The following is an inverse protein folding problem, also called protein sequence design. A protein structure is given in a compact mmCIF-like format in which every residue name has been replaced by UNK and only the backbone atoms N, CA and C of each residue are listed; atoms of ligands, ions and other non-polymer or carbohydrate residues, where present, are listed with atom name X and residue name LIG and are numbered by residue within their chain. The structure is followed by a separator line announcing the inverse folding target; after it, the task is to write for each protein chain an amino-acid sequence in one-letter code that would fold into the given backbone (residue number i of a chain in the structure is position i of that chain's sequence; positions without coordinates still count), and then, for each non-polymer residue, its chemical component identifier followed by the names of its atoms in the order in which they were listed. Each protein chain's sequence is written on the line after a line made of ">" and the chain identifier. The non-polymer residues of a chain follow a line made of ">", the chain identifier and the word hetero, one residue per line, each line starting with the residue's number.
data_IF_509086160700
#
_entry.id   IF_509086160700
#
_cell.length_a   1.000
_cell.length_b   1.000
_cell.length_c   1.000
_cell.angle_alpha   90.00
_cell.angle_beta   90.00
_cell.angle_gamma   90.00
#
_symmetry.space_group_name_H-M   'P 1'
#
loop_
_entity.id
_entity.type
_entity.pdbx_description
1 polymer ?
2 non-polymer ?
3 non-polymer ?
4 water ?
#
# COMPACT_ATOMS: atom_id res chain seq x y z
N UNK A 1 -4.22 12.71 -31.89
CA UNK A 1 -3.79 11.81 -30.82
C UNK A 1 -4.89 11.64 -29.77
N UNK A 2 -6.13 11.89 -30.17
CA UNK A 2 -7.27 11.74 -29.26
C UNK A 2 -7.40 10.30 -28.78
N UNK A 3 -7.53 9.39 -29.73
CA UNK A 3 -7.65 7.96 -29.44
C UNK A 3 -6.40 7.42 -28.76
N UNK A 4 -5.25 7.95 -29.13
CA UNK A 4 -3.98 7.54 -28.55
C UNK A 4 -3.90 7.91 -27.06
N UNK A 5 -4.44 9.07 -26.71
CA UNK A 5 -4.42 9.52 -25.33
C UNK A 5 -5.41 8.73 -24.47
N UNK A 6 -6.57 8.37 -25.04
CA UNK A 6 -7.53 7.58 -24.28
C UNK A 6 -7.04 6.16 -24.04
N UNK A 7 -6.12 5.66 -24.88
CA UNK A 7 -5.55 4.34 -24.64
C UNK A 7 -4.48 4.39 -23.57
N UNK A 8 -3.63 5.42 -23.60
CA UNK A 8 -2.67 5.63 -22.52
C UNK A 8 -3.40 5.86 -21.20
N UNK A 9 -4.54 6.55 -21.24
CA UNK A 9 -5.33 6.75 -20.04
C UNK A 9 -5.79 5.42 -19.46
N UNK A 10 -6.15 4.47 -20.32
CA UNK A 10 -6.68 3.19 -19.85
C UNK A 10 -5.57 2.32 -19.25
N UNK A 11 -4.44 2.28 -19.94
CA UNK A 11 -3.27 1.53 -19.46
C UNK A 11 -2.80 2.08 -18.11
N UNK A 12 -2.85 3.40 -17.97
CA UNK A 12 -2.43 4.04 -16.72
C UNK A 12 -3.33 3.59 -15.57
N UNK A 13 -4.64 3.61 -15.76
CA UNK A 13 -5.54 3.10 -14.75
C UNK A 13 -5.34 1.61 -14.48
N UNK A 14 -4.75 0.88 -15.44
CA UNK A 14 -4.55 -0.55 -15.26
C UNK A 14 -3.19 -0.89 -14.65
N UNK A 15 -2.12 -0.22 -15.07
CA UNK A 15 -0.81 -0.47 -14.47
C UNK A 15 -0.78 0.00 -13.02
N UNK A 16 -1.41 1.14 -12.73
CA UNK A 16 -1.46 1.62 -11.35
C UNK A 16 -2.38 0.74 -10.50
N UNK A 17 -3.44 0.20 -11.10
CA UNK A 17 -4.33 -0.71 -10.38
C UNK A 17 -3.57 -1.95 -9.91
N UNK A 18 -2.78 -2.55 -10.80
CA UNK A 18 -2.05 -3.77 -10.44
C UNK A 18 -0.86 -3.48 -9.54
N UNK A 19 -0.20 -2.33 -9.73
CA UNK A 19 0.89 -1.96 -8.84
C UNK A 19 0.39 -1.71 -7.43
N UNK A 20 -0.78 -1.06 -7.30
CA UNK A 20 -1.37 -0.86 -5.99
C UNK A 20 -1.74 -2.20 -5.35
N UNK A 21 -2.37 -3.08 -6.12
CA UNK A 21 -2.83 -4.35 -5.57
C UNK A 21 -1.68 -5.20 -5.07
N UNK A 22 -0.54 -5.18 -5.77
CA UNK A 22 0.61 -5.94 -5.30
C UNK A 22 1.30 -5.23 -4.13
N UNK A 23 1.28 -3.89 -4.12
CA UNK A 23 1.85 -3.17 -2.99
C UNK A 23 1.08 -3.45 -1.70
N UNK A 24 -0.24 -3.66 -1.80
CA UNK A 24 -1.02 -4.03 -0.63
C UNK A 24 -0.66 -5.42 -0.13
N UNK A 25 -0.23 -6.32 -1.01
CA UNK A 25 0.21 -7.64 -0.57
C UNK A 25 1.56 -7.56 0.12
N UNK A 26 2.48 -6.72 -0.39
CA UNK A 26 3.71 -6.45 0.33
C UNK A 26 3.43 -5.84 1.70
N UNK A 27 2.46 -4.93 1.76
CA UNK A 27 2.10 -4.30 3.03
C UNK A 27 1.57 -5.32 4.03
N UNK A 28 0.70 -6.22 3.56
CA UNK A 28 0.18 -7.26 4.44
C UNK A 28 1.27 -8.20 4.91
N UNK A 29 2.29 -8.44 4.07
CA UNK A 29 3.43 -9.24 4.50
C UNK A 29 4.20 -8.54 5.60
N UNK A 30 4.46 -7.23 5.42
CA UNK A 30 5.15 -6.47 6.45
C UNK A 30 4.38 -6.50 7.76
N UNK A 31 3.08 -6.23 7.71
CA UNK A 31 2.28 -6.20 8.92
C UNK A 31 2.30 -7.54 9.64
N UNK A 32 2.28 -8.64 8.89
CA UNK A 32 2.37 -9.96 9.50
C UNK A 32 3.72 -10.15 10.20
N UNK A 33 4.80 -9.79 9.51
CA UNK A 33 6.14 -9.98 10.08
C UNK A 33 6.36 -9.07 11.28
N UNK A 34 5.99 -7.79 11.16
CA UNK A 34 6.18 -6.87 12.28
C UNK A 34 5.37 -7.31 13.49
N UNK A 35 4.18 -7.86 13.28
CA UNK A 35 3.40 -8.38 14.39
C UNK A 35 4.12 -9.54 15.09
N UNK A 36 4.84 -10.37 14.34
CA UNK A 36 5.56 -11.48 14.96
C UNK A 36 6.66 -10.98 15.89
N UNK A 37 7.24 -9.82 15.61
CA UNK A 37 8.19 -9.19 16.51
C UNK A 37 7.52 -8.33 17.57
N UNK A 38 6.19 -8.20 17.53
CA UNK A 38 5.49 -7.40 18.51
C UNK A 38 5.61 -5.90 18.32
N UNK A 39 5.95 -5.43 17.13
CA UNK A 39 6.16 -4.02 16.87
C UNK A 39 5.19 -3.55 15.79
N UNK A 40 4.99 -2.24 15.74
CA UNK A 40 4.14 -1.61 14.74
C UNK A 40 5.01 -1.00 13.64
N UNK A 41 4.33 -0.50 12.60
CA UNK A 41 5.05 0.19 11.53
C UNK A 41 5.83 1.38 12.08
N UNK A 42 5.18 2.18 12.93
CA UNK A 42 5.83 3.38 13.47
C UNK A 42 7.02 3.02 14.35
N UNK A 43 6.90 1.96 15.16
CA UNK A 43 8.04 1.49 15.93
C UNK A 43 9.15 1.00 15.01
N UNK A 44 8.78 0.32 13.92
CA UNK A 44 9.74 -0.14 12.93
C UNK A 44 10.53 1.02 12.35
N UNK A 45 9.86 2.16 12.11
CA UNK A 45 10.57 3.34 11.60
C UNK A 45 11.62 3.82 12.59
N UNK A 46 11.29 3.81 13.89
CA UNK A 46 12.25 4.23 14.91
C UNK A 46 13.43 3.28 14.96
N UNK A 47 13.16 1.97 14.90
CA UNK A 47 14.24 1.00 14.90
C UNK A 47 15.13 1.16 13.67
N UNK A 48 14.54 1.49 12.53
CA UNK A 48 15.31 1.62 11.29
C UNK A 48 16.31 2.76 11.37
N UNK A 49 15.93 3.89 11.97
CA UNK A 49 16.89 4.98 12.09
C UNK A 49 17.93 4.68 13.16
N UNK A 50 17.53 4.00 14.24
CA UNK A 50 18.50 3.61 15.26
C UNK A 50 19.52 2.63 14.71
N UNK A 51 19.09 1.73 13.81
CA UNK A 51 20.03 0.79 13.19
C UNK A 51 20.97 1.49 12.22
N UNK A 52 20.65 2.72 11.81
CA UNK A 52 21.57 3.52 11.01
C UNK A 52 22.47 4.38 11.88
N UNK A 53 21.94 4.98 12.94
CA UNK A 53 22.69 5.85 13.82
C UNK A 53 22.22 5.62 15.26
N UNK A 54 23.13 5.15 16.10
CA UNK A 54 22.81 4.79 17.48
C UNK A 54 24.00 5.13 18.38
N UNK A 55 23.75 5.84 19.50
CA UNK A 55 22.46 6.33 19.97
C UNK A 55 21.95 7.56 19.22
N UNK A 56 20.73 7.99 19.55
CA UNK A 56 20.13 9.21 19.05
C UNK A 56 19.31 9.86 20.14
N UNK A 57 19.27 11.19 20.13
CA UNK A 57 18.33 11.87 20.99
C UNK A 57 16.92 11.73 20.44
N UNK A 58 15.94 11.98 21.31
CA UNK A 58 14.55 12.00 20.87
C UNK A 58 14.34 13.01 19.74
N UNK A 59 14.96 14.18 19.85
CA UNK A 59 14.80 15.19 18.80
C UNK A 59 15.44 14.75 17.49
N UNK A 60 16.58 14.06 17.56
CA UNK A 60 17.23 13.57 16.35
C UNK A 60 16.36 12.53 15.64
N UNK A 61 15.70 11.65 16.40
CA UNK A 61 14.78 10.69 15.80
C UNK A 61 13.62 11.42 15.14
N UNK A 62 13.12 12.49 15.78
CA UNK A 62 12.04 13.26 15.20
C UNK A 62 12.43 13.91 13.88
N UNK A 63 13.65 14.42 13.79
CA UNK A 63 14.12 14.99 12.53
C UNK A 63 14.23 13.91 11.44
N UNK A 64 14.74 12.74 11.80
CA UNK A 64 14.89 11.66 10.82
C UNK A 64 13.55 11.20 10.28
N UNK A 65 12.54 11.09 11.14
CA UNK A 65 11.23 10.58 10.75
C UNK A 65 10.21 11.67 10.46
N UNK A 66 10.56 12.93 10.70
CA UNK A 66 9.62 14.04 10.65
C UNK A 66 8.37 13.75 11.48
N UNK A 67 8.61 13.42 12.74
CA UNK A 67 7.55 13.20 13.72
C UNK A 67 7.83 14.08 14.93
N UNK A 68 6.77 14.52 15.59
CA UNK A 68 6.93 15.37 16.76
C UNK A 68 7.43 14.55 17.95
N UNK A 69 7.96 15.25 18.95
CA UNK A 69 8.38 14.57 20.16
C UNK A 69 7.19 14.02 20.93
N UNK A 70 6.04 14.70 20.87
CA UNK A 70 4.83 14.16 21.51
C UNK A 70 4.40 12.85 20.87
N UNK A 71 4.48 12.77 19.54
CA UNK A 71 4.15 11.52 18.86
C UNK A 71 5.13 10.41 19.24
N UNK A 72 6.42 10.74 19.31
CA UNK A 72 7.45 9.74 19.57
C UNK A 72 7.50 9.29 21.02
N UNK A 73 7.00 10.11 21.95
CA UNK A 73 7.15 9.80 23.38
C UNK A 73 6.53 8.45 23.75
N UNK A 74 5.28 8.14 23.42
CA UNK A 74 4.76 6.80 23.78
C UNK A 74 5.41 5.68 23.00
N UNK A 75 5.83 5.94 21.77
CA UNK A 75 6.51 4.92 21.02
C UNK A 75 7.82 4.49 21.65
N UNK A 76 8.61 5.44 22.09
CA UNK A 76 9.89 5.11 22.72
C UNK A 76 9.67 4.42 24.06
N UNK A 77 8.67 4.86 24.83
CA UNK A 77 8.34 4.17 26.07
C UNK A 77 7.96 2.72 25.81
N UNK A 78 7.16 2.48 24.75
CA UNK A 78 6.77 1.12 24.42
C UNK A 78 7.97 0.29 23.97
N UNK A 79 8.87 0.90 23.19
CA UNK A 79 10.07 0.17 22.77
C UNK A 79 10.99 -0.13 23.95
N UNK A 80 10.98 0.72 24.97
CA UNK A 80 11.76 0.43 26.17
C UNK A 80 11.09 -0.66 27.00
N UNK A 81 9.77 -0.59 27.16
CA UNK A 81 9.05 -1.61 27.93
C UNK A 81 9.18 -2.98 27.29
N UNK A 82 9.26 -3.05 25.96
CA UNK A 82 9.35 -4.32 25.26
C UNK A 82 10.79 -4.74 24.98
N UNK A 83 11.77 -4.04 25.56
CA UNK A 83 13.15 -4.51 25.55
C UNK A 83 13.97 -4.16 24.33
N UNK A 84 13.56 -3.16 23.55
CA UNK A 84 14.30 -2.79 22.35
C UNK A 84 15.30 -1.67 22.57
N UNK A 85 14.96 -0.68 23.39
CA UNK A 85 15.79 0.49 23.60
C UNK A 85 15.88 0.77 25.10
N UNK A 86 16.84 1.63 25.45
CA UNK A 86 16.90 2.26 26.76
C UNK A 86 16.60 3.75 26.62
N UNK A 87 15.94 4.30 27.62
CA UNK A 87 15.65 5.73 27.68
C UNK A 87 16.46 6.35 28.82
N UNK A 88 17.18 7.43 28.51
CA UNK A 88 17.97 8.16 29.49
C UNK A 88 17.66 9.63 29.38
N UNK A 89 16.87 10.15 30.32
CA UNK A 89 16.57 11.58 30.38
C UNK A 89 17.69 12.25 31.16
N UNK A 90 18.46 13.10 30.49
CA UNK A 90 19.49 13.86 31.16
C UNK A 90 18.88 14.75 32.24
N UNK A 91 19.55 14.83 33.38
CA UNK A 91 19.05 15.58 34.53
C UNK A 91 19.70 16.94 34.67
N UNK A 92 20.37 17.43 33.63
CA UNK A 92 21.05 18.71 33.68
C UNK A 92 21.39 19.14 32.25
N UNK A 93 21.81 20.39 32.11
CA UNK A 93 22.30 20.96 30.84
C UNK A 93 21.19 20.87 29.80
N UNK A 94 21.39 20.16 28.69
CA UNK A 94 20.39 20.16 27.62
C UNK A 94 19.17 19.31 27.96
N UNK A 95 19.27 18.43 28.95
CA UNK A 95 18.14 17.61 29.38
C UNK A 95 17.50 16.86 28.21
N UNK A 96 18.34 16.33 27.34
CA UNK A 96 17.86 15.56 26.21
C UNK A 96 17.41 14.19 26.67
N UNK A 97 16.63 13.53 25.82
CA UNK A 97 16.27 12.12 26.02
C UNK A 97 17.12 11.30 25.06
N UNK A 98 18.07 10.56 25.60
CA UNK A 98 18.99 9.77 24.79
C UNK A 98 18.42 8.37 24.64
N UNK A 99 18.25 7.94 23.39
CA UNK A 99 17.70 6.63 23.07
C UNK A 99 18.84 5.73 22.61
N UNK A 100 19.00 4.58 23.27
CA UNK A 100 20.07 3.65 22.96
C UNK A 100 19.50 2.25 22.80
N UNK A 101 19.90 1.57 21.73
CA UNK A 101 19.48 0.19 21.53
C UNK A 101 20.00 -0.69 22.66
N UNK A 102 19.15 -1.59 23.14
CA UNK A 102 19.62 -2.64 24.04
C UNK A 102 20.46 -3.64 23.24
N UNK A 103 21.13 -4.53 23.97
CA UNK A 103 21.81 -5.64 23.31
C UNK A 103 20.84 -6.44 22.45
N UNK A 104 19.65 -6.70 22.99
CA UNK A 104 18.62 -7.39 22.21
C UNK A 104 18.18 -6.57 20.99
N UNK A 105 17.97 -5.27 21.20
CA UNK A 105 17.57 -4.41 20.08
C UNK A 105 18.60 -4.41 18.96
N UNK A 106 19.88 -4.45 19.32
CA UNK A 106 20.93 -4.53 18.32
C UNK A 106 20.92 -5.88 17.62
N UNK A 107 20.81 -6.97 18.39
CA UNK A 107 20.82 -8.31 17.80
C UNK A 107 19.59 -8.55 16.92
N UNK A 108 18.47 -7.90 17.24
CA UNK A 108 17.24 -8.13 16.47
C UNK A 108 17.28 -7.54 15.08
N UNK A 109 18.27 -6.68 14.77
CA UNK A 109 18.34 -6.08 13.45
C UNK A 109 18.42 -7.15 12.36
N UNK A 110 19.33 -8.11 12.51
CA UNK A 110 19.49 -9.14 11.49
C UNK A 110 18.32 -10.11 11.47
N UNK A 111 17.66 -10.30 12.61
CA UNK A 111 16.48 -11.18 12.63
C UNK A 111 15.32 -10.53 11.88
N UNK A 112 15.08 -9.25 12.09
CA UNK A 112 14.06 -8.54 11.32
C UNK A 112 14.46 -8.49 9.85
N UNK A 113 15.72 -8.14 9.59
CA UNK A 113 16.24 -8.08 8.24
C UNK A 113 16.00 -9.37 7.48
N UNK A 114 16.32 -10.52 8.10
CA UNK A 114 16.14 -11.80 7.44
C UNK A 114 14.66 -12.14 7.27
N UNK A 115 13.84 -11.84 8.29
CA UNK A 115 12.42 -12.15 8.21
C UNK A 115 11.76 -11.41 7.05
N UNK A 116 12.12 -10.14 6.85
CA UNK A 116 11.52 -9.37 5.75
C UNK A 116 12.02 -9.90 4.42
N UNK A 117 13.25 -10.39 4.36
CA UNK A 117 13.88 -10.77 3.10
C UNK A 117 13.12 -11.87 2.35
N UNK A 118 12.24 -12.61 3.04
CA UNK A 118 11.44 -13.62 2.37
C UNK A 118 10.28 -13.03 1.57
N UNK A 119 10.17 -11.70 1.51
CA UNK A 119 9.08 -11.08 0.76
C UNK A 119 9.18 -11.37 -0.73
N UNK A 120 10.39 -11.62 -1.23
CA UNK A 120 10.62 -11.99 -2.62
C UNK A 120 10.99 -13.47 -2.73
N UNK A 121 10.67 -14.12 -3.83
CA UNK A 121 11.07 -15.51 -4.03
C UNK A 121 12.55 -15.73 -4.33
N UNK A 125 14.82 -13.48 -10.76
CA UNK A 125 15.49 -12.91 -11.93
C UNK A 125 16.02 -11.52 -11.64
N UNK A 126 17.24 -11.24 -12.10
CA UNK A 126 17.87 -9.95 -11.90
C UNK A 126 17.20 -8.86 -12.75
N UNK A 127 16.82 -9.25 -13.97
CA UNK A 127 16.18 -8.31 -14.89
C UNK A 127 14.81 -7.89 -14.38
N UNK A 128 13.98 -8.88 -14.05
CA UNK A 128 12.63 -8.60 -13.54
C UNK A 128 12.68 -7.87 -12.22
N UNK A 129 13.73 -8.10 -11.42
CA UNK A 129 13.91 -7.30 -10.21
C UNK A 129 14.06 -5.82 -10.56
N UNK A 130 14.99 -5.50 -11.46
CA UNK A 130 15.28 -4.11 -11.79
C UNK A 130 14.06 -3.41 -12.36
N UNK A 131 13.22 -4.12 -13.11
CA UNK A 131 12.01 -3.49 -13.66
C UNK A 131 10.97 -3.25 -12.57
N UNK A 132 10.74 -4.24 -11.71
CA UNK A 132 9.82 -4.05 -10.60
C UNK A 132 10.32 -2.97 -9.65
N UNK A 133 11.61 -3.02 -9.31
CA UNK A 133 12.21 -1.95 -8.51
C UNK A 133 12.03 -0.59 -9.18
N UNK A 134 12.24 -0.54 -10.50
CA UNK A 134 12.17 0.73 -11.22
C UNK A 134 10.75 1.31 -11.20
N UNK A 135 9.74 0.45 -11.34
CA UNK A 135 8.36 0.93 -11.33
C UNK A 135 8.00 1.49 -9.97
N UNK A 136 8.37 0.79 -8.90
CA UNK A 136 8.01 1.25 -7.56
C UNK A 136 8.84 2.45 -7.14
N UNK A 137 10.06 2.59 -7.67
CA UNK A 137 10.85 3.78 -7.38
C UNK A 137 10.21 5.02 -7.99
N UNK A 138 9.70 4.90 -9.21
CA UNK A 138 9.08 6.05 -9.87
C UNK A 138 7.70 6.35 -9.30
N UNK A 139 6.97 5.33 -8.85
CA UNK A 139 5.70 5.58 -8.16
C UNK A 139 5.92 6.32 -6.85
N UNK A 140 6.98 5.96 -6.11
CA UNK A 140 7.32 6.70 -4.89
C UNK A 140 7.49 8.19 -5.18
N UNK A 141 8.19 8.50 -6.27
CA UNK A 141 8.46 9.88 -6.64
C UNK A 141 7.25 10.60 -7.21
N UNK A 142 6.51 9.92 -8.08
CA UNK A 142 5.35 10.53 -8.74
C UNK A 142 4.20 10.74 -7.77
N UNK A 143 3.84 9.71 -7.00
CA UNK A 143 2.70 9.82 -6.09
C UNK A 143 2.95 10.89 -5.03
N UNK A 144 4.18 10.98 -4.52
CA UNK A 144 4.51 12.03 -3.57
C UNK A 144 4.26 13.41 -4.17
N UNK A 145 4.74 13.64 -5.39
CA UNK A 145 4.57 14.95 -6.02
C UNK A 145 3.10 15.28 -6.24
N UNK A 146 2.29 14.28 -6.57
CA UNK A 146 0.87 14.53 -6.83
C UNK A 146 0.11 14.75 -5.52
N UNK A 147 0.48 14.02 -4.46
CA UNK A 147 -0.22 14.15 -3.19
C UNK A 147 0.02 15.53 -2.58
N UNK A 148 1.23 16.08 -2.76
CA UNK A 148 1.57 17.34 -2.14
C UNK A 148 1.01 18.56 -2.87
N UNK A 149 0.39 18.37 -4.03
CA UNK A 149 -0.27 19.48 -4.72
C UNK A 149 -1.46 19.97 -3.91
N UNK B 1 28.76 -17.97 -0.77
CA UNK B 1 27.32 -18.00 -0.52
C UNK B 1 26.89 -16.90 0.46
N UNK B 2 27.68 -16.70 1.52
CA UNK B 2 27.33 -15.76 2.57
C UNK B 2 27.25 -14.33 2.04
N UNK B 3 28.20 -13.92 1.19
CA UNK B 3 28.15 -12.57 0.66
C UNK B 3 26.99 -12.39 -0.31
N UNK B 4 26.75 -13.39 -1.17
CA UNK B 4 25.62 -13.31 -2.07
C UNK B 4 24.30 -13.40 -1.32
N UNK B 5 24.25 -14.22 -0.26
CA UNK B 5 23.02 -14.33 0.53
C UNK B 5 22.70 -13.02 1.24
N UNK B 6 23.72 -12.34 1.79
CA UNK B 6 23.49 -11.06 2.43
C UNK B 6 22.99 -10.02 1.44
N UNK B 7 23.52 -10.04 0.21
CA UNK B 7 23.13 -9.05 -0.78
C UNK B 7 21.72 -9.29 -1.29
N UNK B 8 21.32 -10.56 -1.43
CA UNK B 8 19.97 -10.86 -1.88
C UNK B 8 18.95 -10.40 -0.83
N UNK B 9 19.28 -10.55 0.46
CA UNK B 9 18.39 -10.06 1.51
C UNK B 9 18.31 -8.54 1.48
N UNK B 10 19.43 -7.87 1.19
CA UNK B 10 19.40 -6.41 1.11
C UNK B 10 18.54 -5.93 -0.05
N UNK B 11 18.64 -6.59 -1.20
CA UNK B 11 17.81 -6.22 -2.34
C UNK B 11 16.35 -6.55 -2.09
N UNK B 12 16.07 -7.63 -1.35
CA UNK B 12 14.69 -7.94 -1.01
C UNK B 12 14.09 -6.85 -0.12
N UNK B 13 14.79 -6.49 0.96
CA UNK B 13 14.33 -5.41 1.82
C UNK B 13 14.12 -4.12 1.04
N UNK B 14 15.05 -3.80 0.14
CA UNK B 14 14.99 -2.54 -0.59
C UNK B 14 13.76 -2.46 -1.48
N UNK B 15 13.48 -3.51 -2.21
CA UNK B 15 12.36 -3.54 -3.09
C UNK B 15 11.05 -3.57 -2.32
N UNK B 16 10.98 -4.43 -1.34
CA UNK B 16 9.72 -4.62 -0.62
C UNK B 16 9.37 -3.40 0.23
N UNK B 17 10.37 -2.68 0.74
CA UNK B 17 10.09 -1.46 1.49
C UNK B 17 9.61 -0.35 0.57
N UNK B 18 10.17 -0.29 -0.65
CA UNK B 18 9.68 0.66 -1.64
C UNK B 18 8.21 0.43 -1.94
N UNK B 19 7.83 -0.84 -2.18
CA UNK B 19 6.42 -1.16 -2.42
C UNK B 19 5.58 -0.89 -1.19
N UNK B 20 6.13 -1.15 0.00
CA UNK B 20 5.45 -0.83 1.25
C UNK B 20 5.10 0.66 1.30
N UNK B 21 6.07 1.53 0.98
CA UNK B 21 5.79 2.96 0.91
C UNK B 21 4.72 3.26 -0.12
N UNK B 22 4.79 2.62 -1.29
CA UNK B 22 3.84 2.89 -2.36
C UNK B 22 2.41 2.54 -1.93
N UNK B 23 2.24 1.50 -1.11
CA UNK B 23 0.91 1.15 -0.63
C UNK B 23 0.28 2.30 0.14
N UNK B 24 1.07 3.03 0.93
CA UNK B 24 0.56 4.18 1.65
C UNK B 24 0.29 5.34 0.71
N UNK B 25 1.18 5.56 -0.27
CA UNK B 25 1.01 6.70 -1.17
C UNK B 25 -0.17 6.52 -2.10
N UNK B 26 -0.42 5.28 -2.52
CA UNK B 26 -1.55 4.97 -3.38
C UNK B 26 -2.87 5.26 -2.68
N UNK B 27 -2.98 4.84 -1.42
CA UNK B 27 -4.19 5.06 -0.64
C UNK B 27 -4.50 6.55 -0.52
N UNK B 28 -3.49 7.37 -0.27
CA UNK B 28 -3.71 8.81 -0.21
C UNK B 28 -4.05 9.38 -1.58
N UNK B 29 -3.37 8.89 -2.62
CA UNK B 29 -3.61 9.38 -3.98
C UNK B 29 -5.06 9.13 -4.40
N UNK B 30 -5.52 7.89 -4.24
CA UNK B 30 -6.87 7.55 -4.66
C UNK B 30 -7.93 8.25 -3.82
N UNK B 31 -7.67 8.41 -2.52
CA UNK B 31 -8.60 9.16 -1.68
C UNK B 31 -8.71 10.61 -2.14
N UNK B 32 -7.59 11.22 -2.53
CA UNK B 32 -7.62 12.62 -2.93
C UNK B 32 -8.25 12.79 -4.30
N UNK B 33 -7.92 11.94 -5.26
CA UNK B 33 -8.42 12.11 -6.63
C UNK B 33 -9.85 11.61 -6.81
N UNK B 34 -10.32 10.68 -5.98
CA UNK B 34 -11.68 10.17 -6.11
C UNK B 34 -12.70 10.96 -5.30
N UNK B 35 -12.24 11.89 -4.45
CA UNK B 35 -13.15 12.68 -3.62
C UNK B 35 -14.17 13.43 -4.46
N UNK B 36 -13.74 13.97 -5.60
CA UNK B 36 -14.64 14.74 -6.46
C UNK B 36 -15.80 13.91 -6.98
N UNK B 37 -15.68 12.59 -7.01
CA UNK B 37 -16.74 11.72 -7.49
C UNK B 37 -17.54 11.08 -6.35
N UNK B 38 -17.12 11.25 -5.11
CA UNK B 38 -17.83 10.68 -3.98
C UNK B 38 -17.80 9.17 -3.91
N UNK B 39 -16.72 8.55 -4.41
CA UNK B 39 -16.61 7.10 -4.43
C UNK B 39 -15.33 6.68 -3.73
N UNK B 40 -15.36 5.49 -3.12
CA UNK B 40 -14.17 4.91 -2.54
C UNK B 40 -13.39 4.13 -3.61
N UNK B 41 -12.22 3.63 -3.22
CA UNK B 41 -11.40 2.87 -4.17
C UNK B 41 -12.10 1.59 -4.60
N UNK B 42 -12.74 0.89 -3.66
CA UNK B 42 -13.43 -0.34 -4.02
C UNK B 42 -14.65 -0.08 -4.90
N UNK B 43 -15.31 1.04 -4.69
CA UNK B 43 -16.38 1.43 -5.57
C UNK B 43 -15.83 1.72 -6.95
N UNK B 44 -14.70 2.39 -7.02
CA UNK B 44 -14.05 2.65 -8.29
C UNK B 44 -13.68 1.35 -9.01
N UNK B 45 -13.30 0.32 -8.26
CA UNK B 45 -12.99 -0.97 -8.87
C UNK B 45 -14.24 -1.59 -9.48
N UNK B 46 -15.39 -1.42 -8.83
CA UNK B 46 -16.65 -1.90 -9.40
C UNK B 46 -16.94 -1.21 -10.72
N UNK B 47 -16.81 0.12 -10.74
CA UNK B 47 -17.02 0.87 -11.98
C UNK B 47 -15.99 0.49 -13.03
N UNK B 48 -14.78 0.17 -12.58
CA UNK B 48 -13.70 -0.20 -13.48
C UNK B 48 -14.05 -1.43 -14.32
N UNK B 49 -14.57 -2.47 -13.67
CA UNK B 49 -14.93 -3.70 -14.37
C UNK B 49 -16.22 -3.55 -15.15
N UNK B 50 -17.15 -2.70 -14.68
CA UNK B 50 -18.36 -2.44 -15.43
C UNK B 50 -18.05 -1.70 -16.74
N UNK B 51 -17.07 -0.79 -16.70
CA UNK B 51 -16.68 -0.07 -17.92
C UNK B 51 -16.01 -0.99 -18.92
N UNK B 52 -15.52 -2.15 -18.49
CA UNK B 52 -14.97 -3.14 -19.41
C UNK B 52 -16.02 -4.13 -19.89
N UNK B 53 -16.94 -4.53 -19.00
CA UNK B 53 -17.98 -5.49 -19.33
C UNK B 53 -19.26 -5.04 -18.64
N UNK B 54 -20.26 -4.63 -19.43
CA UNK B 54 -21.53 -4.14 -18.91
C UNK B 54 -22.68 -4.66 -19.75
N UNK B 55 -23.75 -5.14 -19.10
CA UNK B 55 -23.91 -5.26 -17.65
C UNK B 55 -23.17 -6.47 -17.06
N UNK B 56 -23.22 -6.62 -15.74
CA UNK B 56 -22.58 -7.73 -15.06
C UNK B 56 -23.42 -8.18 -13.88
N UNK B 57 -23.50 -9.49 -13.70
CA UNK B 57 -24.04 -10.01 -12.45
C UNK B 57 -23.08 -9.71 -11.32
N UNK B 58 -23.61 -9.61 -10.10
CA UNK B 58 -22.76 -9.34 -8.94
C UNK B 58 -21.74 -10.45 -8.76
N UNK B 59 -22.13 -11.70 -9.00
CA UNK B 59 -21.19 -12.81 -8.95
C UNK B 59 -20.06 -12.63 -9.95
N UNK B 60 -20.38 -12.05 -11.13
CA UNK B 60 -19.33 -11.76 -12.10
C UNK B 60 -18.41 -10.65 -11.60
N UNK B 61 -18.97 -9.63 -10.95
CA UNK B 61 -18.14 -8.56 -10.39
C UNK B 61 -17.23 -9.11 -9.30
N UNK B 62 -17.79 -9.95 -8.42
CA UNK B 62 -16.97 -10.55 -7.37
C UNK B 62 -15.85 -11.41 -7.91
N UNK B 63 -16.10 -12.12 -9.02
CA UNK B 63 -15.04 -12.90 -9.65
C UNK B 63 -13.96 -12.00 -10.22
N UNK B 64 -14.35 -10.83 -10.74
CA UNK B 64 -13.35 -9.90 -11.27
C UNK B 64 -12.53 -9.27 -10.16
N UNK B 65 -13.18 -8.86 -9.08
CA UNK B 65 -12.52 -8.11 -8.01
C UNK B 65 -12.06 -8.98 -6.85
N UNK B 66 -12.34 -10.29 -6.89
CA UNK B 66 -12.01 -11.21 -5.80
C UNK B 66 -12.61 -10.72 -4.48
N UNK B 67 -13.88 -10.33 -4.54
CA UNK B 67 -14.61 -9.84 -3.37
C UNK B 67 -15.88 -10.66 -3.19
N UNK B 68 -16.28 -10.83 -1.93
CA UNK B 68 -17.46 -11.62 -1.60
C UNK B 68 -18.72 -10.81 -1.87
N UNK B 69 -19.87 -11.52 -1.84
CA UNK B 69 -21.14 -10.84 -1.98
C UNK B 69 -21.46 -10.00 -0.75
N UNK B 70 -21.02 -10.43 0.43
CA UNK B 70 -21.22 -9.64 1.64
C UNK B 70 -20.47 -8.32 1.56
N UNK B 71 -19.39 -8.27 0.77
CA UNK B 71 -18.65 -7.03 0.60
C UNK B 71 -19.28 -6.15 -0.47
N UNK B 72 -19.77 -6.75 -1.56
CA UNK B 72 -20.29 -5.98 -2.68
C UNK B 72 -21.67 -5.40 -2.38
N UNK B 73 -22.54 -6.18 -1.72
CA UNK B 73 -23.92 -5.76 -1.47
C UNK B 73 -24.03 -4.38 -0.83
N UNK B 74 -23.27 -4.04 0.23
CA UNK B 74 -23.43 -2.69 0.79
C UNK B 74 -23.05 -1.58 -0.19
N UNK B 75 -21.90 -1.71 -0.87
CA UNK B 75 -21.44 -0.65 -1.75
C UNK B 75 -22.12 -0.66 -3.11
N UNK B 76 -22.68 -1.80 -3.54
CA UNK B 76 -23.49 -1.79 -4.74
C UNK B 76 -24.74 -0.95 -4.56
N UNK B 77 -25.32 -0.98 -3.36
CA UNK B 77 -26.43 -0.08 -3.05
C UNK B 77 -25.96 1.36 -2.92
N UNK B 78 -24.72 1.57 -2.46
CA UNK B 78 -24.19 2.92 -2.37
C UNK B 78 -23.95 3.53 -3.76
N UNK B 79 -23.54 2.72 -4.73
CA UNK B 79 -23.40 3.21 -6.09
C UNK B 79 -24.74 3.45 -6.76
N UNK B 80 -25.76 2.69 -6.36
CA UNK B 80 -27.11 2.94 -6.86
C UNK B 80 -27.71 4.17 -6.22
N UNK B 81 -27.43 4.40 -4.94
CA UNK B 81 -27.94 5.59 -4.25
C UNK B 81 -27.28 6.85 -4.79
N UNK B 82 -26.04 6.75 -5.28
CA UNK B 82 -25.34 7.87 -5.87
C UNK B 82 -25.56 8.00 -7.37
N UNK B 83 -26.35 7.11 -7.96
CA UNK B 83 -26.74 7.23 -9.36
C UNK B 83 -25.81 6.60 -10.36
N UNK B 84 -24.91 5.72 -9.93
CA UNK B 84 -23.94 5.13 -10.85
C UNK B 84 -24.46 3.87 -11.54
N UNK B 85 -25.21 3.03 -10.82
CA UNK B 85 -25.63 1.72 -11.33
C UNK B 85 -27.10 1.50 -11.02
N UNK B 86 -27.63 0.42 -11.58
CA UNK B 86 -28.98 -0.03 -11.33
C UNK B 86 -28.97 -1.50 -10.96
N UNK B 87 -29.91 -1.91 -10.11
CA UNK B 87 -29.97 -3.25 -9.56
C UNK B 87 -31.30 -3.90 -9.89
N UNK B 88 -31.25 -5.10 -10.49
CA UNK B 88 -32.44 -5.87 -10.79
C UNK B 88 -32.04 -7.34 -10.88
N UNK B 89 -32.85 -8.20 -10.26
CA UNK B 89 -32.55 -9.62 -10.15
C UNK B 89 -33.36 -10.42 -11.17
N UNK B 90 -32.75 -11.46 -11.72
CA UNK B 90 -33.43 -12.35 -12.65
C UNK B 90 -34.51 -13.17 -11.95
N UNK B 91 -35.51 -13.56 -12.71
CA UNK B 91 -36.63 -14.35 -12.18
C UNK B 91 -36.60 -15.80 -12.66
N UNK B 92 -35.47 -16.26 -13.18
CA UNK B 92 -35.37 -17.63 -13.70
C UNK B 92 -33.90 -17.97 -13.89
N UNK B 93 -33.66 -19.25 -14.21
CA UNK B 93 -32.35 -19.78 -14.58
C UNK B 93 -31.40 -19.58 -13.40
N UNK B 94 -30.31 -18.82 -13.54
CA UNK B 94 -29.32 -18.68 -12.47
C UNK B 94 -29.82 -17.85 -11.31
N UNK B 95 -30.97 -17.18 -11.45
CA UNK B 95 -31.57 -16.34 -10.41
C UNK B 95 -30.62 -15.23 -9.95
N UNK B 96 -29.70 -14.82 -10.82
CA UNK B 96 -28.64 -13.90 -10.41
C UNK B 96 -29.12 -12.45 -10.41
N UNK B 97 -28.30 -11.59 -9.82
CA UNK B 97 -28.60 -10.16 -9.67
C UNK B 97 -27.74 -9.38 -10.65
N UNK B 98 -28.42 -8.67 -11.56
CA UNK B 98 -27.72 -7.94 -12.61
C UNK B 98 -27.45 -6.49 -12.24
N UNK B 99 -26.18 -6.05 -12.43
CA UNK B 99 -25.77 -4.68 -12.21
C UNK B 99 -25.50 -4.00 -13.53
N UNK B 100 -26.19 -2.89 -13.78
CA UNK B 100 -26.11 -2.18 -15.05
C UNK B 100 -25.79 -0.72 -14.80
N UNK B 101 -24.81 -0.19 -15.52
CA UNK B 101 -24.46 1.22 -15.40
C UNK B 101 -25.62 2.09 -15.85
N UNK B 102 -25.83 3.20 -15.14
CA UNK B 102 -26.75 4.22 -15.61
C UNK B 102 -26.12 4.99 -16.77
N UNK B 103 -26.91 5.85 -17.39
CA UNK B 103 -26.38 6.71 -18.44
C UNK B 103 -25.31 7.64 -17.89
N UNK B 104 -25.54 8.19 -16.68
CA UNK B 104 -24.54 9.05 -16.06
C UNK B 104 -23.32 8.26 -15.61
N UNK B 105 -23.52 6.99 -15.22
CA UNK B 105 -22.38 6.18 -14.81
C UNK B 105 -21.45 5.87 -15.95
N UNK B 106 -22.00 5.71 -17.16
CA UNK B 106 -21.18 5.39 -18.33
C UNK B 106 -20.43 6.62 -18.83
N UNK B 107 -21.09 7.77 -18.86
CA UNK B 107 -20.47 8.97 -19.42
C UNK B 107 -19.24 9.40 -18.63
N UNK B 108 -19.27 9.23 -17.30
CA UNK B 108 -18.20 9.74 -16.45
C UNK B 108 -16.92 8.92 -16.48
N UNK B 109 -16.84 7.89 -17.34
CA UNK B 109 -15.66 7.04 -17.34
C UNK B 109 -14.40 7.83 -17.68
N UNK B 110 -14.47 8.70 -18.69
CA UNK B 110 -13.28 9.42 -19.13
C UNK B 110 -12.80 10.39 -18.05
N UNK B 111 -13.72 11.05 -17.36
CA UNK B 111 -13.32 11.98 -16.30
C UNK B 111 -12.65 11.25 -15.14
N UNK B 112 -13.17 10.08 -14.77
CA UNK B 112 -12.55 9.30 -13.70
C UNK B 112 -11.17 8.82 -14.14
N UNK B 113 -11.07 8.28 -15.36
CA UNK B 113 -9.79 7.82 -15.87
C UNK B 113 -8.77 8.95 -15.92
N UNK B 114 -9.20 10.15 -16.32
CA UNK B 114 -8.28 11.28 -16.42
C UNK B 114 -7.76 11.68 -15.04
N UNK B 115 -8.65 11.69 -14.04
CA UNK B 115 -8.23 12.07 -12.68
C UNK B 115 -7.24 11.08 -12.10
N UNK B 116 -7.31 9.81 -12.52
CA UNK B 116 -6.45 8.78 -11.97
C UNK B 116 -5.17 8.58 -12.78
N UNK B 117 -5.22 8.87 -14.08
CA UNK B 117 -4.12 8.49 -14.98
C UNK B 117 -2.80 9.16 -14.63
N UNK B 118 -2.83 10.27 -13.89
CA UNK B 118 -1.59 10.96 -13.54
C UNK B 118 -0.69 10.15 -12.62
N UNK B 119 -1.16 9.01 -12.10
CA UNK B 119 -0.36 8.20 -11.20
C UNK B 119 0.98 7.77 -11.80
N UNK B 120 1.14 7.88 -13.12
CA UNK B 120 2.39 7.58 -13.79
C UNK B 120 2.83 8.77 -14.63
N UNK B 121 4.13 9.05 -14.70
CA UNK B 121 4.60 10.14 -15.56
C UNK B 121 4.43 9.81 -17.03
N UNK B 122 4.16 10.84 -17.82
CA UNK B 122 3.97 10.66 -19.26
C UNK B 122 5.31 10.57 -19.99
N UNK B 135 4.50 -10.15 -14.64
CA UNK B 135 5.46 -9.86 -13.57
C UNK B 135 4.75 -9.68 -12.24
N UNK B 136 3.70 -8.87 -12.24
CA UNK B 136 2.91 -8.60 -11.04
C UNK B 136 2.14 -9.84 -10.58
N UNK B 137 1.68 -10.64 -11.54
CA UNK B 137 0.91 -11.83 -11.20
C UNK B 137 1.75 -12.86 -10.47
N UNK B 138 3.04 -12.95 -10.80
CA UNK B 138 3.91 -13.90 -10.11
C UNK B 138 4.13 -13.50 -8.67
N UNK B 139 4.28 -12.19 -8.41
CA UNK B 139 4.42 -11.72 -7.04
C UNK B 139 3.12 -11.87 -6.26
N UNK B 140 1.98 -11.68 -6.92
CA UNK B 140 0.69 -11.81 -6.24
C UNK B 140 0.46 -13.22 -5.73
N UNK B 141 0.98 -14.20 -6.47
CA UNK B 141 0.83 -15.60 -6.08
C UNK B 141 1.74 -15.97 -4.91
N UNK B 142 2.99 -15.50 -4.97
CA UNK B 142 3.98 -15.79 -3.94
C UNK B 142 3.66 -15.07 -2.64
N UNK B 143 3.25 -13.80 -2.73
CA UNK B 143 2.97 -13.01 -1.54
C UNK B 143 1.75 -13.55 -0.79
N UNK B 144 0.73 -13.95 -1.55
CA UNK B 144 -0.48 -14.50 -0.96
C UNK B 144 -0.18 -15.75 -0.14
N UNK B 145 0.78 -16.54 -0.61
CA UNK B 145 1.19 -17.75 0.07
C UNK B 145 1.88 -17.43 1.39
N UNK B 146 2.69 -16.38 1.39
CA UNK B 146 3.41 -15.95 2.58
C UNK B 146 2.45 -15.42 3.65
N UNK B 147 1.43 -14.67 3.22
CA UNK B 147 0.47 -14.10 4.15
C UNK B 147 -0.40 -15.20 4.75
N UNK B 148 -0.90 -16.09 3.91
CA UNK B 148 -1.74 -17.19 4.37
C UNK B 148 -0.91 -18.45 4.61
#
# INVERSE_FOLDING_TARGET
>A
QSNMKQEQMRLANQLCFSAYNVSRLFAQFYEKKLKQFGITYSQYLVLLTLWEENPQTLNSIGRHLDLSSNTLTPMLKRLEQSGWVKRERQQSDKRQLIITLTDNGQQQQEAVFEAISSCLPQEFDTTEYDETKYVFEELEQTLKHLIEK
>B
QSNMKQEQMRLANQLCFSAYNVSRLFAQFYEKKLKQFGITYSQYLVLLTLWEENPQTLNSIGRHLDLSSNTLTPMLKRLEQSGWVKRERQQSDKRQLIITLTDNGQQQQEAVFEAISSCLPQEFDTTEYDETKYVFEELEQTLKHLIEK
#
